data_IF_846850786390
#
_entry.id   IF_846850786390
#
_cell.length_a   1.000
_cell.length_b   1.000
_cell.length_c   1.000
_cell.angle_alpha   90.00
_cell.angle_beta   90.00
_cell.angle_gamma   90.00
#
_symmetry.space_group_name_H-M   'P 1'
#
loop_
_entity.id
_entity.type
_entity.pdbx_description
1 polymer ?
#
# COMPACT_ATOMS: atom_id res chain seq x y z
N UNK A 1 -8.91 -7.32 -32.05
CA UNK A 1 -7.91 -7.05 -31.19
C UNK A 1 -8.17 -7.26 -29.73
N UNK A 2 -7.27 -7.45 -29.19
CA UNK A 2 -8.00 -7.62 -27.21
C UNK A 2 -6.70 -6.55 -26.40
N UNK A 3 -6.96 -5.99 -26.12
CA UNK A 3 -6.09 -4.96 -24.87
C UNK A 3 -6.74 -5.61 -23.22
N UNK A 4 -5.79 -5.36 -22.37
CA UNK A 4 -6.02 -5.63 -20.78
C UNK A 4 -4.71 -4.81 -20.30
N UNK A 5 -5.35 -4.27 -19.38
CA UNK A 5 -3.85 -3.51 -18.19
C UNK A 5 -4.26 -4.15 -17.10
N UNK A 6 -3.15 -4.59 -16.66
CA UNK A 6 -3.60 -5.21 -15.35
C UNK A 6 -1.97 -5.36 -14.52
N UNK A 7 -1.90 -5.66 -13.31
CA UNK A 7 -0.45 -5.80 -12.37
C UNK A 7 -0.12 -7.10 -12.45
N UNK A 8 1.17 -7.01 -12.76
CA UNK A 8 1.71 -9.00 -12.73
C UNK A 8 3.08 -8.73 -12.05
N UNK A 9 2.73 -9.81 -10.57
CA UNK A 9 4.16 -9.37 -9.86
C UNK A 9 4.47 -8.24 -9.13
N UNK A 10 3.41 -7.10 -9.16
CA UNK A 10 4.08 -6.06 -8.93
C UNK A 10 4.21 -4.87 -10.09
N UNK A 11 4.31 -5.05 -11.50
CA UNK A 11 4.33 -4.74 -12.18
C UNK A 11 3.64 -3.80 -13.43
N UNK A 12 2.89 -2.68 -13.36
CA UNK A 12 2.00 -2.51 -13.89
C UNK A 12 2.28 -2.77 -15.88
N UNK A 13 1.66 -3.44 -16.43
CA UNK A 13 1.62 -3.66 -17.87
C UNK A 13 0.39 -3.75 -18.95
N UNK A 14 0.41 -3.61 -20.20
CA UNK A 14 -0.62 -3.55 -20.76
C UNK A 14 -0.13 -4.37 -22.00
N UNK A 15 -1.06 -5.61 -21.76
CA UNK A 15 -0.89 -6.78 -22.74
C UNK A 15 -2.52 -5.93 -24.35
N UNK A 16 -1.37 -7.04 -25.17
CA UNK A 16 -1.89 -6.24 -26.55
C UNK A 16 -2.00 -7.91 -27.44
N UNK A 17 -2.70 -8.04 -28.12
CA UNK A 17 -2.79 -9.26 -28.99
C UNK A 17 -4.06 -9.08 -29.74
N UNK A 18 -4.39 -10.68 -30.34
CA UNK A 18 -5.43 -10.86 -31.19
C UNK A 18 -5.17 -12.13 -31.10
N UNK A 19 -6.03 -13.10 -31.89
CA UNK A 19 -6.97 -14.15 -31.83
C UNK A 19 -7.62 -14.26 -32.98
N UNK A 20 -7.36 -15.79 -33.43
CA UNK A 20 -7.91 -16.27 -35.15
C UNK A 20 -9.26 -16.64 -34.46
N UNK A 21 -10.53 -16.58 -35.01
CA UNK A 21 -11.95 -17.06 -34.10
C UNK A 21 -11.72 -18.82 -34.83
N UNK A 22 -11.50 -19.03 -36.09
CA UNK A 22 -11.48 -20.52 -36.25
C UNK A 22 -10.28 -21.41 -35.69
N UNK A 23 -9.11 -21.06 -35.97
CA UNK A 23 -7.91 -21.48 -35.67
C UNK A 23 -7.65 -21.82 -33.93
N UNK A 24 -8.34 -20.68 -33.64
CA UNK A 24 -8.19 -20.13 -32.17
C UNK A 24 -6.78 -20.32 -31.41
N UNK A 25 -6.14 -19.66 -32.13
CA UNK A 25 -4.67 -19.55 -31.64
C UNK A 25 -4.45 -18.12 -31.84
N UNK A 26 -3.46 -17.07 -31.47
CA UNK A 26 -3.15 -15.90 -31.92
C UNK A 26 -1.96 -15.35 -30.96
N UNK A 27 -1.59 -14.26 -31.35
CA UNK A 27 0.02 -13.66 -30.30
C UNK A 27 -0.62 -12.25 -29.84
N UNK A 28 0.05 -12.34 -28.79
CA UNK A 28 0.15 -11.00 -28.24
C UNK A 28 1.62 -10.90 -27.54
N UNK A 29 1.90 -9.74 -26.69
CA UNK A 29 2.86 -8.83 -26.62
C UNK A 29 2.21 -8.31 -25.12
N UNK A 30 3.73 -8.30 -23.84
CA UNK A 30 3.16 -7.72 -23.06
C UNK A 30 4.41 -5.84 -23.12
N UNK A 31 3.54 -4.98 -22.54
CA UNK A 31 4.50 -3.96 -22.45
C UNK A 31 3.70 -3.54 -21.22
N UNK A 32 5.16 -2.44 -20.51
CA UNK A 32 5.21 -1.57 -19.65
C UNK A 32 4.45 -0.59 -19.43
N UNK A 33 3.34 -0.36 -18.63
CA UNK A 33 2.60 0.71 -18.07
C UNK A 33 3.09 1.84 -17.53
N UNK A 34 4.03 2.85 -17.95
CA UNK A 34 4.95 3.94 -17.40
C UNK A 34 3.69 4.53 -16.38
N UNK A 35 2.16 5.37 -17.26
CA UNK A 35 1.43 6.44 -16.73
C UNK A 35 1.21 5.72 -15.35
N UNK A 36 0.35 4.57 -15.26
CA UNK A 36 0.01 3.44 -14.17
C UNK A 36 0.95 3.47 -13.35
N UNK A 37 1.73 2.61 -14.03
CA UNK A 37 3.04 2.70 -12.51
C UNK A 37 3.39 3.97 -11.80
N UNK A 38 3.07 4.94 -12.23
CA UNK A 38 3.63 6.38 -11.60
C UNK A 38 2.30 6.51 -10.52
N UNK A 39 1.30 6.75 -11.27
CA UNK A 39 0.02 6.63 -9.71
C UNK A 39 -0.50 5.33 -9.18
N UNK A 40 0.47 4.49 -9.59
CA UNK A 40 0.25 3.12 -8.20
C UNK A 40 1.47 3.54 -7.85
N UNK A 41 2.39 3.71 -8.21
CA UNK A 41 3.63 4.00 -6.58
C UNK A 41 2.95 5.35 -6.18
N UNK A 42 2.29 6.29 -6.57
CA UNK A 42 2.18 7.60 -5.84
C UNK A 42 0.97 7.30 -4.78
N UNK A 43 0.25 6.33 -5.03
CA UNK A 43 -1.01 5.48 -4.35
C UNK A 43 -0.10 4.90 -3.39
N UNK A 44 0.61 4.24 -3.93
CA UNK A 44 1.46 2.89 -2.87
C UNK A 44 2.54 4.15 -1.58
N UNK A 45 2.98 4.95 -1.98
CA UNK A 45 3.62 5.62 -0.90
C UNK A 45 2.73 6.24 0.12
N UNK A 46 1.81 7.36 -0.79
CA UNK A 46 0.53 7.67 0.28
C UNK A 46 -0.38 6.83 1.16
N UNK A 47 0.00 5.50 1.10
CA UNK A 47 -0.64 4.50 2.11
C UNK A 47 -0.03 4.46 3.08
N UNK A 48 1.39 3.90 2.69
CA UNK A 48 2.50 3.77 3.69
C UNK A 48 2.53 5.25 4.47
N UNK A 49 2.75 6.09 4.41
CA UNK A 49 2.87 7.19 4.90
C UNK A 49 1.67 7.34 5.69
N UNK A 50 0.49 7.00 5.56
CA UNK A 50 -0.47 7.54 6.07
C UNK A 50 -1.10 6.17 7.31
N UNK A 51 0.04 5.19 7.11
CA UNK A 51 0.19 3.77 8.01
C UNK A 51 1.09 3.99 9.21
N UNK A 52 2.05 4.57 8.51
CA UNK A 52 3.23 4.92 9.23
C UNK A 52 2.73 6.48 10.15
N UNK A 53 2.17 6.89 10.09
CA UNK A 53 1.23 8.39 10.55
C UNK A 53 0.75 7.64 11.85
N UNK A 54 -0.64 6.99 11.15
CA UNK A 54 -1.33 6.25 12.67
C UNK A 54 -0.54 5.20 13.42
N UNK A 55 0.87 4.83 12.87
CA UNK A 55 1.33 3.85 14.04
C UNK A 55 2.07 4.58 14.84
N UNK A 56 2.81 6.53 14.30
CA UNK A 56 3.37 7.08 15.29
C UNK A 56 2.13 7.38 16.05
N UNK A 57 1.05 8.37 15.99
CA UNK A 57 0.06 8.64 16.95
C UNK A 57 -0.35 7.45 17.92
N UNK A 58 -0.35 6.31 17.79
CA UNK A 58 -0.56 5.15 18.57
C UNK A 58 0.50 4.56 19.45
N UNK A 59 1.71 4.94 18.99
CA UNK A 59 3.04 4.85 19.79
C UNK A 59 2.81 6.27 21.22
N UNK A 60 2.66 6.86 20.29
CA UNK A 60 3.04 8.20 21.00
C UNK A 60 1.33 8.46 22.38
N UNK A 61 0.07 8.05 22.11
CA UNK A 61 -0.52 7.89 22.66
C UNK A 61 -0.23 6.65 24.17
N UNK A 62 0.29 5.49 23.64
CA UNK A 62 0.72 4.36 24.08
C UNK A 62 1.48 4.69 25.38
N UNK A 63 2.76 5.63 25.07
CA UNK A 63 3.61 5.98 26.00
C UNK A 63 2.94 7.26 26.57
N UNK A 64 2.21 7.97 26.11
CA UNK A 64 1.62 8.87 27.19
C UNK A 64 0.46 8.42 28.36
N UNK A 65 -0.24 7.53 28.09
CA UNK A 65 -0.64 6.49 29.04
C UNK A 65 0.33 5.92 30.13
N UNK A 66 1.48 5.12 29.65
CA UNK A 66 2.01 5.07 30.51
C UNK A 66 3.11 5.98 31.34
N UNK A 67 2.82 7.08 31.20
CA UNK A 67 4.53 8.29 31.71
C UNK A 67 2.58 8.65 32.64
N UNK A 68 1.39 8.85 32.30
CA UNK A 68 0.30 8.96 33.33
C UNK A 68 -0.16 8.22 34.53
N UNK A 69 0.23 6.98 34.18
CA UNK A 69 0.63 5.37 34.91
C UNK A 69 1.19 5.78 36.64
N UNK A 70 2.11 6.04 35.82
CA UNK A 70 3.74 6.25 36.41
C UNK A 70 3.97 7.17 37.30
N UNK A 71 3.26 8.40 36.78
CA UNK A 71 3.21 9.73 37.56
C UNK A 71 1.58 9.64 38.86
N UNK A 72 0.70 8.99 38.36
CA UNK A 72 -0.60 8.54 39.34
C UNK A 72 0.64 7.90 40.33
N UNK A 73 0.73 6.51 39.89
CA UNK A 73 1.47 5.58 41.15
C UNK A 73 2.35 6.50 41.96
N UNK A 74 3.10 7.35 41.48
CA UNK A 74 4.61 7.89 42.74
C UNK A 74 3.20 9.18 43.49
N UNK A 75 2.12 9.93 42.68
CA UNK A 75 1.49 10.42 43.96
C UNK A 75 1.24 9.89 45.00
N UNK A 76 0.82 8.70 44.37
CA UNK A 76 -0.33 7.50 45.67
C UNK A 76 0.87 7.10 46.73
N UNK A 77 2.01 6.82 46.49
CA UNK A 77 3.27 6.52 47.07
C UNK A 77 3.67 7.78 47.99
N UNK A 78 3.25 9.18 47.19
CA UNK A 78 3.89 10.07 48.20
C UNK A 78 2.79 10.36 49.52
N UNK A 79 1.79 10.34 49.23
CA UNK A 79 0.46 10.03 50.22
C UNK A 79 0.36 9.43 51.47
N UNK A 80 0.87 8.31 51.16
CA UNK A 80 1.28 6.92 52.52
C UNK A 80 2.53 6.85 53.28
#
# INVERSE_FOLDING_TARGET
HLKSQFIMNGVCVIWRGWIDLHRLDGIGCIEFDSERAEVEDQLYRQQIEQYNQRLREFEERHRQYQEQQERRSHDEQEFY
#
